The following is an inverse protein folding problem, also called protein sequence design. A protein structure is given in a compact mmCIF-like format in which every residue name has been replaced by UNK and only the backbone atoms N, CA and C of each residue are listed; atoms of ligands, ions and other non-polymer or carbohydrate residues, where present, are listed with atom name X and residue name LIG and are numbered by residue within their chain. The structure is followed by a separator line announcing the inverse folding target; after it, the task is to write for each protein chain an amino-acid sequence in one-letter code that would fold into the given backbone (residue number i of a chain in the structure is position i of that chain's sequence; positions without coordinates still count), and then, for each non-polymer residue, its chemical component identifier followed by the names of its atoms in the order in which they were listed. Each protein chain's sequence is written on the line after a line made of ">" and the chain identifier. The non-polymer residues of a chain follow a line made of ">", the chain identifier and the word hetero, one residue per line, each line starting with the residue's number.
data_IF_068235728253
#
_entry.id   IF_068235728253
#
_cell.length_a   1.000
_cell.length_b   1.000
_cell.length_c   1.000
_cell.angle_alpha   90.00
_cell.angle_beta   90.00
_cell.angle_gamma   90.00
#
_symmetry.space_group_name_H-M   'P 1'
#
loop_
_entity.id
_entity.type
_entity.pdbx_description
1 polymer ?
#
# COMPACT_ATOMS: atom_id res chain seq x y z
N UNK A 1 -37.45 -58.91 -11.95
CA UNK A 1 -36.62 -57.75 -12.02
C UNK A 1 -35.80 -57.49 -10.86
N UNK A 2 -34.77 -57.11 -10.31
CA UNK A 2 -34.48 -56.70 -9.41
C UNK A 2 -33.31 -55.42 -10.06
N UNK A 3 -33.42 -54.43 -9.74
CA UNK A 3 -32.86 -53.44 -10.55
C UNK A 3 -31.87 -52.76 -9.46
N UNK A 4 -30.09 -53.13 -9.89
CA UNK A 4 -29.69 -52.39 -9.55
C UNK A 4 -29.09 -51.44 -8.77
N UNK A 5 -28.35 -51.43 -7.29
CA UNK A 5 -28.26 -51.03 -6.43
C UNK A 5 -26.17 -50.63 -6.77
N UNK A 6 -26.49 -49.07 -7.54
CA UNK A 6 -25.44 -48.46 -7.64
C UNK A 6 -25.53 -47.35 -7.06
N UNK A 7 -25.47 -47.10 -5.80
CA UNK A 7 -24.91 -45.91 -4.88
C UNK A 7 -23.38 -45.86 -5.37
N UNK A 8 -23.14 -44.75 -6.39
CA UNK A 8 -21.65 -44.16 -6.72
C UNK A 8 -20.77 -43.20 -5.53
N UNK A 9 -20.03 -43.61 -4.57
CA UNK A 9 -19.42 -42.94 -4.09
C UNK A 9 -18.81 -41.67 -4.61
N UNK A 10 -19.53 -40.95 -4.71
CA UNK A 10 -18.55 -39.45 -5.35
C UNK A 10 -17.30 -39.15 -3.89
N UNK A 11 -16.10 -39.47 -4.02
CA UNK A 11 -15.01 -39.35 -3.51
C UNK A 11 -15.10 -37.54 -4.18
N UNK A 12 -15.42 -36.48 -3.88
CA UNK A 12 -15.44 -35.17 -4.32
C UNK A 12 -13.83 -34.77 -3.37
N UNK A 13 -13.03 -35.36 -2.76
CA UNK A 13 -12.24 -34.51 -1.34
C UNK A 13 -10.70 -34.39 -1.82
N UNK A 14 -10.64 -34.43 -3.29
CA UNK A 14 -9.40 -34.15 -4.44
C UNK A 14 -9.39 -33.11 -5.14
N UNK A 15 -9.96 -32.21 -4.42
CA UNK A 15 -9.97 -30.89 -5.30
C UNK A 15 -9.28 -29.64 -4.46
N UNK A 16 -8.50 -30.66 -3.48
CA UNK A 16 -7.45 -29.62 -2.61
C UNK A 16 -5.98 -29.86 -3.64
N UNK A 17 -5.51 -28.99 -4.27
CA UNK A 17 -4.43 -28.45 -4.18
C UNK A 17 -4.03 -28.37 -3.16
N UNK A 18 -3.41 -28.98 -2.21
CA UNK A 18 -2.62 -27.88 -1.16
C UNK A 18 -0.95 -27.93 -2.38
N UNK A 19 -1.38 -27.23 -2.68
CA UNK A 19 -0.11 -26.14 -3.55
C UNK A 19 0.69 -24.89 -2.15
N UNK A 20 1.05 -26.04 -1.09
CA UNK A 20 2.08 -25.17 -0.29
C UNK A 20 3.70 -25.06 -1.17
N UNK A 21 3.66 -23.92 -1.60
CA UNK A 21 4.45 -22.85 -2.53
C UNK A 21 3.63 -21.35 -2.42
N UNK A 22 4.38 -20.37 -1.80
CA UNK A 22 5.41 -20.23 -1.52
C UNK A 22 5.98 -19.49 -0.24
N UNK A 23 6.45 -19.98 1.18
CA UNK A 23 7.26 -19.61 1.92
C UNK A 23 8.10 -18.10 1.41
N UNK A 24 8.16 -17.10 1.58
CA UNK A 24 8.74 -16.25 1.04
C UNK A 24 8.35 -15.32 -0.03
N UNK A 25 7.38 -14.56 0.92
CA UNK A 25 7.69 -12.53 0.76
C UNK A 25 7.66 -12.03 1.99
N UNK A 26 8.71 -12.69 2.93
CA UNK A 26 9.00 -11.90 3.88
C UNK A 26 9.50 -10.68 3.63
N UNK A 27 8.16 -9.56 4.50
CA UNK A 27 8.76 -7.49 4.12
C UNK A 27 9.29 -7.46 2.54
N UNK A 28 8.22 -7.12 1.61
CA UNK A 28 8.48 -5.88 1.07
C UNK A 28 9.54 -4.65 2.63
N UNK A 29 10.43 -4.85 2.18
CA UNK A 29 11.20 -3.80 2.80
C UNK A 29 10.87 -2.63 2.27
N UNK A 30 10.51 -1.49 2.45
CA UNK A 30 10.16 -0.30 2.92
C UNK A 30 11.57 0.21 2.11
N UNK A 31 12.72 -0.39 1.91
CA UNK A 31 14.13 0.20 1.46
C UNK A 31 14.14 0.41 -0.12
N UNK A 32 12.97 -0.20 -0.77
CA UNK A 32 12.75 0.10 -2.12
C UNK A 32 12.57 1.17 -2.80
N UNK A 33 11.32 2.19 -1.95
CA UNK A 33 10.03 3.13 -2.74
C UNK A 33 11.35 4.26 -3.21
N UNK A 34 11.05 4.45 -4.31
CA UNK A 34 11.34 5.88 -5.55
C UNK A 34 11.57 6.53 -4.04
N UNK A 35 12.05 7.52 -4.51
CA UNK A 35 12.87 8.81 -3.96
C UNK A 35 12.49 10.07 -4.83
N UNK A 36 11.56 10.85 -4.48
CA UNK A 36 11.08 12.07 -5.09
C UNK A 36 11.69 13.18 -4.80
N UNK A 37 11.37 14.26 -6.09
CA UNK A 37 11.91 15.80 -5.52
C UNK A 37 10.14 16.13 -5.46
N UNK A 38 10.52 17.21 -5.24
CA UNK A 38 9.13 17.80 -4.50
C UNK A 38 8.31 17.93 -6.11
N UNK A 39 9.10 18.63 -7.05
CA UNK A 39 8.40 18.70 -8.05
C UNK A 39 8.15 17.58 -8.95
N UNK A 40 9.19 16.46 -9.01
CA UNK A 40 8.68 15.22 -9.61
C UNK A 40 7.01 15.11 -8.58
N UNK A 41 6.97 15.15 -7.42
CA UNK A 41 6.30 14.60 -6.38
C UNK A 41 4.78 15.25 -6.73
N UNK A 42 4.87 16.55 -6.67
CA UNK A 42 3.62 17.01 -6.93
C UNK A 42 3.07 17.34 -8.06
N UNK A 43 3.73 17.02 -9.39
CA UNK A 43 3.31 17.35 -10.46
C UNK A 43 2.73 15.71 -10.92
N UNK A 44 2.93 14.67 -10.37
CA UNK A 44 3.05 13.13 -10.29
C UNK A 44 1.43 12.91 -9.87
N UNK A 45 1.16 13.52 -8.42
CA UNK A 45 0.26 13.32 -7.64
C UNK A 45 -1.22 14.82 -7.42
N UNK A 46 -0.52 15.93 -7.67
CA UNK A 46 -1.48 16.91 -7.57
C UNK A 46 -3.08 16.55 -8.42
N UNK A 47 -4.51 16.31 -7.66
CA UNK A 47 -5.35 15.96 -8.25
C UNK A 47 -5.59 14.85 -8.67
N UNK A 48 -4.73 13.77 -8.15
CA UNK A 48 -4.99 12.50 -9.01
C UNK A 48 -5.75 11.60 -7.59
N UNK A 49 -6.33 11.10 -7.86
CA UNK A 49 -7.68 10.27 -7.08
C UNK A 49 -6.61 9.17 -6.54
N UNK A 50 -7.17 9.26 -5.23
CA UNK A 50 -6.36 8.08 -4.09
C UNK A 50 -6.19 6.91 -4.46
N UNK A 51 -6.79 6.04 -4.81
CA UNK A 51 -6.71 4.70 -5.62
C UNK A 51 -5.53 4.77 -6.39
N UNK A 52 -4.64 5.71 -7.78
CA UNK A 52 -3.89 6.29 -8.24
C UNK A 52 -2.64 6.47 -7.52
N UNK A 53 -2.91 7.34 -6.22
CA UNK A 53 -1.74 7.64 -5.25
C UNK A 53 -1.49 5.96 -4.53
N UNK A 54 -2.38 5.28 -3.60
CA UNK A 54 -2.28 3.36 -3.66
C UNK A 54 -1.38 2.74 -4.21
N UNK A 55 -1.80 2.77 -6.00
CA UNK A 55 -1.19 1.55 -6.90
C UNK A 55 0.32 2.14 -6.94
N UNK A 56 0.24 3.27 -7.04
CA UNK A 56 2.08 4.27 -7.28
C UNK A 56 2.66 4.08 -5.73
N UNK A 57 2.28 4.69 -4.66
CA UNK A 57 3.17 4.76 -3.38
C UNK A 57 2.96 3.29 -2.56
N UNK A 58 2.16 2.46 -2.92
CA UNK A 58 1.39 1.41 -1.67
C UNK A 58 1.01 2.50 -0.81
N UNK A 59 0.78 1.46 0.88
CA UNK A 59 0.22 1.96 1.80
C UNK A 59 1.10 2.97 2.31
N UNK A 60 0.38 3.86 3.05
CA UNK A 60 1.20 5.10 4.01
C UNK A 60 1.59 4.68 4.83
N UNK A 61 2.73 4.79 5.57
CA UNK A 61 3.11 4.97 6.52
C UNK A 61 2.21 5.53 7.94
N UNK A 62 1.79 6.55 7.64
CA UNK A 62 0.55 6.58 8.52
C UNK A 62 -0.60 7.36 8.32
N UNK A 63 -1.87 7.09 8.67
CA UNK A 63 -3.65 7.59 8.11
C UNK A 63 -3.58 8.06 9.49
N UNK A 64 -4.43 9.43 9.18
CA UNK A 64 -4.73 10.54 10.38
C UNK A 64 -5.90 11.56 9.59
N UNK A 65 -6.52 11.68 10.42
CA UNK A 65 -7.90 13.47 9.90
C UNK A 65 -7.55 14.27 10.76
N UNK A 66 -8.03 15.59 9.98
CA UNK A 66 -8.03 16.61 10.56
C UNK A 66 -8.75 17.10 10.43
N UNK A 67 -10.11 17.86 10.63
CA UNK A 67 -11.03 18.23 10.28
C UNK A 67 -11.52 18.05 9.94
N UNK A 68 -12.16 17.08 9.44
CA UNK A 68 -12.64 15.84 8.08
C UNK A 68 -12.00 15.72 7.57
N UNK A 69 -10.58 15.91 6.96
CA UNK A 69 -9.76 15.78 6.08
C UNK A 69 -9.23 14.27 6.43
N UNK A 70 -8.71 13.31 5.53
CA UNK A 70 -8.33 12.30 5.37
C UNK A 70 -6.76 12.90 5.08
N UNK A 71 -5.99 12.92 5.78
CA UNK A 71 -4.24 12.85 5.10
C UNK A 71 -3.39 11.51 5.31
N UNK A 72 -2.70 11.40 4.51
CA UNK A 72 -1.80 10.07 4.34
C UNK A 72 -0.16 10.79 4.41
N UNK A 73 0.49 10.03 5.67
CA UNK A 73 1.90 10.29 5.62
C UNK A 73 3.11 9.34 4.85
N UNK A 74 4.02 9.52 3.71
CA UNK A 74 4.57 8.95 3.65
C UNK A 74 6.04 9.07 4.11
N UNK A 75 6.71 8.11 4.67
CA UNK A 75 8.04 8.48 5.11
C UNK A 75 9.19 8.71 4.33
N UNK A 76 10.12 9.42 4.79
CA UNK A 76 11.55 9.52 3.65
C UNK A 76 11.59 9.21 2.15
N UNK A 77 10.31 9.74 1.49
CA UNK A 77 10.03 9.88 0.19
C UNK A 77 10.46 11.52 -0.57
N UNK A 78 10.56 12.70 -0.24
CA UNK A 78 11.12 13.81 -0.63
C UNK A 78 12.87 14.02 -0.59
N UNK A 79 13.35 13.91 -1.83
CA UNK A 79 14.85 14.77 -1.31
C UNK A 79 14.59 15.86 -1.91
N UNK A 80 15.24 16.90 -0.89
CA UNK A 80 15.17 18.47 -1.21
C UNK A 80 16.14 19.12 -0.83
N UNK A 81 17.10 19.54 -1.61
CA UNK A 81 18.18 20.11 -0.88
C UNK A 81 19.12 19.46 -0.28
N UNK A 82 19.56 18.32 -0.43
CA UNK A 82 20.39 17.07 0.03
C UNK A 82 19.75 16.50 1.23
N UNK A 83 18.93 17.05 1.68
CA UNK A 83 18.11 15.85 2.93
C UNK A 83 16.66 15.62 2.31
N UNK A 84 16.44 14.54 3.24
CA UNK A 84 15.43 13.38 3.41
C UNK A 84 14.54 14.13 4.03
N UNK A 85 13.03 14.26 3.53
CA UNK A 85 11.65 14.88 4.13
C UNK A 85 10.36 13.59 4.07
N UNK A 86 9.88 13.95 4.96
CA UNK A 86 8.70 13.05 5.36
C UNK A 86 7.46 13.79 3.96
N UNK A 87 6.59 13.30 3.47
CA UNK A 87 5.15 13.57 2.84
C UNK A 87 4.30 13.61 3.04
N UNK A 88 3.35 14.83 3.65
CA UNK A 88 1.99 14.37 3.83
C UNK A 88 1.09 15.14 2.09
N UNK A 89 0.15 13.95 2.21
CA UNK A 89 -1.40 14.07 1.08
C UNK A 89 -2.32 13.75 1.94
N UNK A 90 -3.08 15.40 1.64
CA UNK A 90 -4.63 15.84 2.25
C UNK A 90 -5.12 15.55 0.45
N UNK A 91 -6.70 14.76 1.21
CA UNK A 91 -7.66 14.32 0.26
C UNK A 91 -8.90 15.22 0.42
N UNK A 92 -9.49 15.84 -0.55
CA UNK A 92 -10.64 15.97 -0.56
C UNK A 92 -11.38 15.68 -2.01
N UNK A 93 -12.78 15.13 -1.56
CA UNK A 93 -13.65 14.45 -2.41
C UNK A 93 -12.80 13.25 -3.21
N UNK A 94 -11.86 12.51 -2.03
CA UNK A 94 -11.17 11.24 -3.03
C UNK A 94 -10.34 11.71 -3.20
N UNK A 95 -9.88 12.80 -3.66
CA UNK A 95 -8.44 13.36 -4.76
C UNK A 95 -7.49 14.18 -3.45
N UNK A 96 -6.07 14.05 -4.57
CA UNK A 96 -5.33 14.98 -3.62
C UNK A 96 -5.46 16.53 -3.91
N UNK A 97 -5.83 17.19 -2.70
CA UNK A 97 -5.99 18.45 -2.68
C UNK A 97 -4.93 19.61 -2.03
N UNK A 98 -3.88 18.84 -1.13
CA UNK A 98 -2.09 19.58 -0.69
C UNK A 98 -1.65 18.34 -0.32
N UNK A 99 -0.58 19.49 -0.35
CA UNK A 99 0.44 18.50 -0.04
C UNK A 99 1.91 19.11 0.55
N UNK A 100 2.33 18.61 1.76
CA UNK A 100 3.70 19.37 2.49
C UNK A 100 4.36 18.52 2.78
N UNK A 101 5.65 19.10 2.74
CA UNK A 101 7.02 17.70 3.97
C UNK A 101 7.14 18.08 5.29
N UNK A 102 7.28 17.16 5.86
CA UNK A 102 7.62 17.50 7.23
C UNK A 102 9.00 16.83 7.45
N UNK A 103 10.14 17.77 8.34
CA UNK A 103 11.23 17.01 8.58
C UNK A 103 10.96 15.56 8.93
N UNK A 104 11.95 14.75 8.08
CA UNK A 104 11.88 13.34 8.33
C UNK A 104 12.27 13.15 9.78
N UNK A 105 11.21 12.01 10.29
CA UNK A 105 11.05 11.34 11.48
C UNK A 105 12.38 10.37 11.66
N UNK A 106 13.28 10.43 13.02
CA UNK A 106 14.04 9.42 12.51
C UNK A 106 13.12 7.66 12.21
N UNK A 107 13.99 6.84 11.58
CA UNK A 107 13.65 5.57 11.52
C UNK A 107 13.79 4.85 12.83
N UNK A 108 12.59 4.61 13.46
CA UNK A 108 12.13 4.57 15.15
C UNK A 108 12.65 2.91 14.61
N UNK A 109 13.98 2.52 15.74
CA UNK A 109 14.47 1.45 15.90
C UNK A 109 13.21 0.86 16.57
N UNK A 110 12.65 -0.26 16.35
CA UNK A 110 11.63 -1.08 17.26
C UNK A 110 12.10 -1.68 17.99
N UNK A 111 11.59 -1.07 19.41
CA UNK A 111 12.09 -1.79 20.39
C UNK A 111 10.75 -2.89 20.99
#
# INVERSE_FOLDING_TARGET
>A
MPSKITGFLFCALLLFPFTAWSAGEDGKSQDERKIYTVIEFESTFMNRKKEKVLEVLGEPDRKWEHSGKKIWTYRHIIKDQGKIWDQNILFNFGRVNQMWGNQATPKGNGK
#
